data_IF_463870750592
#
_entry.id   IF_463870750592
#
_cell.length_a   1.000
_cell.length_b   1.000
_cell.length_c   1.000
_cell.angle_alpha   90.00
_cell.angle_beta   90.00
_cell.angle_gamma   90.00
#
_symmetry.space_group_name_H-M   'P 1'
#
loop_
_entity.id
_entity.type
_entity.pdbx_description
1 polymer ?
#
# COMPACT_ATOMS: atom_id res chain seq x y z
N UNK A 1 -1.53 -13.06 -26.64
CA UNK A 1 -0.17 -13.38 -25.92
C UNK A 1 -0.78 -14.27 -25.32
N UNK A 2 -0.08 -16.01 -25.41
CA UNK A 2 -0.85 -17.38 -24.61
C UNK A 2 0.22 -17.16 -23.70
N UNK A 3 -0.42 -16.99 -22.33
CA UNK A 3 0.04 -17.42 -21.01
C UNK A 3 0.26 -18.84 -20.73
N UNK A 4 1.74 -19.41 -21.20
CA UNK A 4 2.38 -20.89 -20.92
C UNK A 4 2.92 -20.54 -19.21
N UNK A 5 2.57 -22.27 -18.63
CA UNK A 5 2.84 -22.37 -17.30
C UNK A 5 4.26 -21.91 -16.61
N UNK A 6 5.37 -22.16 -18.03
CA UNK A 6 6.80 -21.89 -17.52
C UNK A 6 6.80 -20.16 -17.57
N UNK A 7 5.85 -19.71 -18.39
CA UNK A 7 6.45 -17.88 -18.37
C UNK A 7 5.18 -17.34 -16.93
N UNK A 8 4.48 -18.08 -16.89
CA UNK A 8 3.70 -17.78 -15.31
C UNK A 8 4.64 -17.70 -14.14
N UNK A 9 5.76 -18.90 -14.24
CA UNK A 9 6.50 -19.86 -12.87
C UNK A 9 7.70 -18.81 -13.04
N UNK A 10 7.79 -18.17 -14.45
CA UNK A 10 8.88 -17.17 -14.30
C UNK A 10 8.28 -15.72 -13.61
N UNK A 11 7.20 -15.36 -13.67
CA UNK A 11 6.77 -14.53 -12.93
C UNK A 11 5.95 -14.53 -11.80
N UNK A 12 6.57 -15.96 -11.30
CA UNK A 12 6.20 -15.95 -9.57
C UNK A 12 7.67 -16.15 -8.94
N UNK A 13 8.27 -14.87 -8.20
CA UNK A 13 9.27 -14.44 -7.63
C UNK A 13 9.80 -15.73 -6.93
N UNK A 14 11.09 -16.16 -7.14
CA UNK A 14 11.91 -16.98 -7.04
C UNK A 14 11.88 -17.25 -5.28
N UNK A 15 11.28 -16.26 -4.34
CA UNK A 15 11.12 -16.84 -3.32
C UNK A 15 10.11 -17.51 -2.27
N UNK A 16 8.88 -17.24 -3.98
CA UNK A 16 7.82 -17.58 -3.49
C UNK A 16 8.18 -18.84 -4.37
N UNK A 17 9.25 -19.90 -4.61
CA UNK A 17 9.25 -21.15 -5.36
C UNK A 17 10.58 -21.56 -4.35
N UNK A 18 11.55 -21.23 -3.90
CA UNK A 18 11.86 -21.85 -3.09
C UNK A 18 11.99 -22.21 -1.78
N UNK A 19 11.97 -23.42 -1.12
CA UNK A 19 11.08 -23.89 0.09
C UNK A 19 11.72 -22.74 1.04
N UNK A 20 12.74 -22.85 1.51
CA UNK A 20 13.49 -22.21 2.81
C UNK A 20 12.54 -20.56 2.77
N UNK A 21 12.88 -19.84 1.61
CA UNK A 21 12.47 -18.48 1.66
C UNK A 21 11.32 -18.29 1.46
N UNK A 22 10.65 -18.79 1.05
CA UNK A 22 9.39 -19.18 1.20
C UNK A 22 8.02 -19.74 2.10
N UNK A 23 8.94 -20.32 3.26
CA UNK A 23 8.57 -20.44 4.37
C UNK A 23 8.93 -19.41 5.42
N UNK A 24 9.74 -18.68 4.96
CA UNK A 24 9.88 -17.24 6.00
C UNK A 24 9.09 -16.08 5.33
N UNK A 25 8.72 -16.18 4.13
CA UNK A 25 7.85 -15.02 3.70
C UNK A 25 6.56 -15.47 4.71
N UNK A 26 5.86 -16.62 4.19
CA UNK A 26 4.87 -16.91 4.83
C UNK A 26 4.41 -16.71 6.27
N UNK A 27 5.67 -17.45 7.16
CA UNK A 27 5.76 -16.97 8.22
C UNK A 27 5.67 -15.45 9.16
N UNK A 28 6.24 -14.16 8.37
CA UNK A 28 5.90 -13.16 8.32
C UNK A 28 4.71 -12.44 8.21
N UNK A 29 3.95 -12.97 6.99
CA UNK A 29 2.81 -12.66 6.09
C UNK A 29 1.75 -13.46 7.30
N UNK A 30 1.80 -14.03 8.17
CA UNK A 30 0.98 -14.45 9.18
C UNK A 30 1.13 -13.64 10.48
N UNK A 31 2.61 -13.46 10.76
CA UNK A 31 2.88 -12.62 11.88
C UNK A 31 2.24 -10.83 11.52
N UNK A 32 2.40 -10.80 10.46
CA UNK A 32 1.52 -9.47 10.20
C UNK A 32 0.19 -9.46 10.31
N UNK A 33 -0.08 -10.31 9.40
CA UNK A 33 -2.06 -10.47 9.71
C UNK A 33 -2.63 -10.56 10.95
N UNK A 34 -1.84 -11.23 12.26
CA UNK A 34 -2.48 -11.57 13.35
C UNK A 34 -1.69 -10.24 14.45
N UNK A 35 -1.65 -9.16 13.30
CA UNK A 35 -1.55 -7.83 13.97
C UNK A 35 0.14 -7.20 14.77
N UNK A 36 1.24 -8.39 14.45
CA UNK A 36 2.68 -7.72 14.63
C UNK A 36 2.89 -6.17 14.17
N UNK A 37 3.65 -5.09 14.81
CA UNK A 37 4.33 -4.38 14.31
C UNK A 37 5.75 -4.22 14.02
N UNK A 38 6.12 -5.18 13.67
CA UNK A 38 7.76 -5.11 12.81
C UNK A 38 7.69 -6.62 11.86
N UNK A 39 8.32 -5.87 10.99
CA UNK A 39 8.53 -6.43 9.72
C UNK A 39 8.06 -5.68 8.48
N UNK A 40 7.20 -4.95 8.74
CA UNK A 40 6.42 -3.76 7.85
C UNK A 40 7.64 -2.91 6.60
N UNK A 41 8.82 -2.51 7.15
CA UNK A 41 9.69 -1.57 6.76
C UNK A 41 10.78 -2.10 6.58
N UNK A 42 11.66 -2.42 5.73
CA UNK A 42 13.21 -2.51 5.22
C UNK A 42 13.71 -1.46 6.49
N UNK A 43 14.79 -2.13 7.01
CA UNK A 43 15.67 -0.87 8.13
C UNK A 43 16.48 0.20 7.59
N UNK A 44 16.97 1.50 7.48
CA UNK A 44 17.41 2.44 7.07
C UNK A 44 18.68 1.58 6.45
N UNK A 45 19.45 1.01 7.11
CA UNK A 45 21.01 0.62 6.37
C UNK A 45 20.83 -0.22 4.88
N UNK A 46 19.42 -0.82 4.70
CA UNK A 46 18.73 -1.66 3.72
C UNK A 46 18.36 -0.80 2.36
N UNK A 47 18.20 0.41 3.11
CA UNK A 47 17.05 1.40 2.25
C UNK A 47 18.45 2.29 1.31
N UNK A 48 18.61 1.67 -0.37
CA UNK A 48 19.60 1.93 -0.87
C UNK A 48 19.26 2.79 -1.90
N UNK A 49 18.04 3.83 -1.89
CA UNK A 49 17.74 4.64 -3.29
C UNK A 49 16.62 5.42 -2.00
N UNK A 50 17.17 6.90 -1.83
CA UNK A 50 16.30 8.07 -1.87
C UNK A 50 15.90 8.50 -3.43
N UNK A 51 16.11 8.53 -4.26
CA UNK A 51 15.88 8.87 -5.46
C UNK A 51 14.40 8.01 -6.12
N UNK A 52 14.71 6.92 -6.01
CA UNK A 52 14.09 6.02 -6.84
C UNK A 52 12.79 5.56 -6.34
N UNK A 53 11.50 6.05 -7.04
CA UNK A 53 10.28 5.69 -6.27
C UNK A 53 10.09 4.36 -6.78
N UNK A 54 9.59 3.46 -5.52
CA UNK A 54 9.06 2.24 -5.69
C UNK A 54 7.79 2.15 -5.47
N UNK A 55 7.08 0.95 -5.84
CA UNK A 55 5.66 0.52 -5.33
C UNK A 55 5.55 0.04 -3.97
N UNK A 56 4.90 0.81 -3.23
CA UNK A 56 4.82 0.41 -1.80
C UNK A 56 5.78 0.67 -1.05
N UNK A 57 6.23 2.31 -1.90
CA UNK A 57 7.22 3.56 -0.42
C UNK A 57 5.61 3.91 -0.12
N UNK A 58 6.42 4.82 1.13
CA UNK A 58 5.53 5.53 1.57
C UNK A 58 6.65 6.79 1.19
N UNK A 59 5.54 8.37 1.11
CA UNK A 59 6.10 8.86 0.00
C UNK A 59 5.22 10.72 0.65
N UNK A 60 6.17 11.56 0.96
CA UNK A 60 5.65 12.79 1.91
C UNK A 60 6.07 13.62 0.51
N UNK A 61 5.18 14.43 -0.02
CA UNK A 61 5.11 15.44 -1.11
C UNK A 61 3.99 15.15 -2.28
N UNK A 62 3.07 14.44 -1.92
CA UNK A 62 2.48 13.95 -2.80
C UNK A 62 0.88 15.12 -3.17
N UNK A 63 0.35 15.18 -4.01
CA UNK A 63 -0.49 16.38 -4.43
C UNK A 63 -1.70 15.51 -4.66
N UNK A 64 -2.26 16.07 -3.57
CA UNK A 64 -3.74 15.41 -4.13
C UNK A 64 -5.14 16.54 -4.38
N UNK A 65 -5.64 16.92 -5.10
CA UNK A 65 -6.84 18.10 -5.51
C UNK A 65 -8.21 17.65 -4.10
N UNK A 66 -8.38 18.69 -3.91
CA UNK A 66 -9.84 18.29 -3.18
C UNK A 66 -11.29 19.06 -3.29
N UNK A 67 -11.89 18.20 -3.78
CA UNK A 67 -13.63 18.71 -4.42
C UNK A 67 -14.31 19.56 -3.55
N UNK A 68 -13.54 19.91 -2.20
CA UNK A 68 -14.44 21.05 -1.23
C UNK A 68 -13.77 22.07 -1.51
N UNK A 69 -12.81 22.23 -1.98
CA UNK A 69 -12.43 23.61 -1.80
C UNK A 69 -11.54 24.18 -2.47
N UNK A 70 -11.67 23.36 -3.78
CA UNK A 70 -11.07 23.36 -4.81
C UNK A 70 -9.40 23.39 -5.09
N UNK A 71 -8.78 23.58 -4.39
CA UNK A 71 -7.56 23.57 -3.94
C UNK A 71 -6.20 22.21 -3.89
N UNK A 72 -5.09 22.66 -4.16
CA UNK A 72 -4.31 20.94 -4.32
C UNK A 72 -3.53 21.20 -2.57
N UNK A 73 -3.60 19.89 -2.07
CA UNK A 73 -2.53 19.57 -0.38
C UNK A 73 -1.99 18.47 -0.79
N UNK A 74 -0.93 19.34 -0.17
CA UNK A 74 0.35 18.55 -0.28
C UNK A 74 -0.33 17.15 0.98
N UNK A 75 0.38 15.89 0.81
CA UNK A 75 -0.21 14.48 2.00
C UNK A 75 0.76 13.79 1.74
N UNK A 76 1.13 13.10 3.07
CA UNK A 76 1.60 11.38 2.61
C UNK A 76 0.98 10.86 2.26
N UNK A 77 1.11 9.64 1.46
CA UNK A 77 0.46 8.50 0.72
C UNK A 77 1.70 7.31 0.34
N UNK A 78 1.20 6.55 -0.56
CA UNK A 78 1.65 5.24 -0.31
C UNK A 78 1.09 5.60 -2.07
N UNK A 79 2.80 4.82 -2.83
CA UNK A 79 2.91 4.95 -4.30
C UNK A 79 1.95 3.43 -4.75
N UNK A 80 1.57 3.81 -5.65
CA UNK A 80 0.31 2.07 -6.39
C UNK A 80 0.89 1.61 -7.31
N UNK A 81 1.54 2.82 -8.27
CA UNK A 81 2.15 2.54 -9.53
C UNK A 81 3.02 1.87 -9.50
N UNK A 82 3.31 0.94 -10.56
CA UNK A 82 4.31 -0.33 -10.79
C UNK A 82 5.68 0.61 -10.35
N UNK A 83 6.67 0.53 -10.09
CA UNK A 83 8.00 1.17 -10.17
C UNK A 83 8.46 0.98 -11.79
N UNK A 84 8.20 -0.25 -12.05
CA UNK A 84 8.99 0.51 -13.84
C UNK A 84 7.95 1.37 -14.60
N UNK A 85 6.34 1.63 -14.42
CA UNK A 85 6.20 2.35 -14.88
C UNK A 85 6.06 3.65 -14.64
N UNK A 86 6.94 4.14 -13.61
CA UNK A 86 7.52 5.51 -12.85
C UNK A 86 8.48 5.78 -13.24
N UNK A 87 9.76 5.11 -13.25
CA UNK A 87 11.22 4.91 -13.63
C UNK A 87 11.22 5.84 -14.66
N UNK A 88 12.25 6.98 -14.23
CA UNK A 88 13.06 7.71 -14.97
C UNK A 88 13.97 7.43 -15.65
N UNK A 89 14.09 5.99 -15.77
CA UNK A 89 15.02 5.36 -16.92
C UNK A 89 14.75 4.87 -18.48
N UNK A 90 13.30 5.02 -18.22
CA UNK A 90 12.45 4.69 -19.66
C UNK A 90 12.65 5.98 -20.12
N UNK A 91 12.89 5.73 -21.35
CA UNK A 91 12.36 7.42 -22.40
C UNK A 91 11.02 7.43 -22.95
N UNK A 92 9.97 8.39 -22.32
CA UNK A 92 9.30 8.88 -22.68
C UNK A 92 8.62 9.97 -23.02
N UNK A 93 7.58 10.00 -24.45
CA UNK A 93 6.79 10.74 -24.83
C UNK A 93 6.28 11.78 -23.68
N UNK A 94 5.81 10.96 -22.79
CA UNK A 94 4.59 11.73 -21.95
C UNK A 94 5.57 11.53 -20.43
N UNK A 95 5.68 12.70 -19.57
CA UNK A 95 5.75 12.58 -17.89
C UNK A 95 4.68 11.32 -17.59
N UNK A 96 5.10 10.59 -16.90
CA UNK A 96 4.60 9.51 -16.34
C UNK A 96 3.74 9.93 -14.68
N UNK A 97 2.92 9.42 -14.45
CA UNK A 97 2.15 9.78 -13.84
C UNK A 97 1.59 8.66 -12.44
N UNK A 98 2.03 9.38 -11.09
CA UNK A 98 2.07 8.31 -9.61
C UNK A 98 0.87 8.32 -9.58
N UNK A 99 0.08 6.93 -9.55
CA UNK A 99 -1.06 6.74 -8.53
C UNK A 99 -0.51 6.53 -6.97
N UNK A 100 -1.08 7.16 -6.09
CA UNK A 100 -1.24 7.14 -4.62
C UNK A 100 -2.79 7.07 -4.12
N UNK A 101 -2.34 6.17 -2.74
CA UNK A 101 -3.50 6.60 -1.80
C UNK A 101 -3.25 7.37 -0.69
N UNK A 102 -3.82 8.06 0.18
CA UNK A 102 -3.08 8.80 1.44
C UNK A 102 -2.82 8.18 2.35
N UNK A 103 -2.01 8.49 3.20
CA UNK A 103 -1.53 7.88 4.43
C UNK A 103 -2.35 8.99 5.13
N UNK A 104 -3.37 8.18 6.47
CA UNK A 104 -4.03 9.15 7.65
C UNK A 104 -4.11 7.80 8.96
N UNK A 105 -3.33 8.95 9.51
CA UNK A 105 -3.43 8.56 11.02
C UNK A 105 -4.38 7.85 11.50
N UNK A 106 -4.61 6.68 11.96
CA UNK A 106 -5.46 5.66 12.98
C UNK A 106 -6.33 6.23 13.88
N UNK A 107 -5.39 6.99 14.21
CA UNK A 107 -6.29 8.06 15.61
C UNK A 107 -7.33 8.91 15.11
N UNK A 108 -7.13 9.50 13.75
CA UNK A 108 -8.40 10.15 13.34
C UNK A 108 -8.91 9.59 12.24
N UNK A 109 -8.64 8.24 11.96
CA UNK A 109 -10.08 7.66 11.90
C UNK A 109 -10.42 7.21 12.84
N UNK A 110 -10.43 6.62 14.10
CA UNK A 110 -10.86 6.26 15.60
C UNK A 110 -11.68 7.78 16.06
N UNK A 111 -11.46 8.93 15.85
CA UNK A 111 -12.30 9.92 15.92
C UNK A 111 -13.60 10.53 15.13
N UNK A 112 -13.13 9.93 14.13
CA UNK A 112 -14.11 10.35 13.30
C UNK A 112 -15.17 9.04 13.73
N UNK A 113 -14.85 7.39 13.82
CA UNK A 113 -16.33 6.91 14.92
C UNK A 113 -16.94 7.48 15.65
N UNK A 114 -16.10 8.16 17.01
CA UNK A 114 -16.65 8.55 17.83
C UNK A 114 -17.42 9.65 17.57
N UNK A 115 -17.12 10.65 16.24
CA UNK A 115 -17.95 11.70 16.14
C UNK A 115 -19.05 11.96 15.55
N UNK A 116 -19.66 10.24 14.56
CA UNK A 116 -20.45 9.27 14.09
C UNK A 116 -21.18 8.53 15.22
N UNK A 117 -21.09 8.81 16.69
CA UNK A 117 -21.75 8.39 17.63
C UNK A 117 -21.30 6.45 17.88
N UNK A 118 -20.49 6.43 17.09
CA UNK A 118 -20.52 4.47 17.06
C UNK A 118 -20.00 4.08 18.88
N UNK A 119 -20.90 3.18 18.91
CA UNK A 119 -20.31 2.28 20.51
C UNK A 119 -19.10 2.09 20.56
N UNK A 120 -18.46 2.34 21.84
CA UNK A 120 -17.25 2.07 22.07
C UNK A 120 -16.45 0.64 21.65
N UNK A 121 -17.48 -0.43 22.12
CA UNK A 121 -17.15 -1.97 21.26
C UNK A 121 -16.84 -2.28 20.24
N UNK A 122 -17.94 -1.42 19.28
CA UNK A 122 -17.69 -1.71 17.86
C UNK A 122 -16.89 -0.61 17.63
N UNK A 123 -16.21 0.49 17.75
CA UNK A 123 -15.09 1.27 17.68
C UNK A 123 -13.65 0.10 17.67
N UNK A 124 -13.53 -0.50 18.89
CA UNK A 124 -12.47 -1.25 18.79
C UNK A 124 -12.30 -2.44 18.40
N UNK A 125 -13.70 -3.44 18.43
CA UNK A 125 -13.81 -3.97 17.46
C UNK A 125 -13.16 -4.03 15.65
N UNK A 126 -13.56 -3.00 15.20
CA UNK A 126 -13.24 -2.33 13.93
C UNK A 126 -11.55 -1.99 13.90
N UNK A 127 -11.17 -1.13 15.20
CA UNK A 127 -9.89 -0.90 14.88
C UNK A 127 -9.07 -2.21 14.53
N UNK A 128 -9.35 -3.22 15.83
CA UNK A 128 -8.38 -4.55 15.75
C UNK A 128 -9.27 -5.36 14.04
N UNK A 129 -9.94 -5.26 13.74
CA UNK A 129 -10.03 -5.39 12.39
C UNK A 129 -9.01 -4.67 11.08
N UNK A 130 -8.75 -3.49 11.20
CA UNK A 130 -8.06 -2.85 10.27
C UNK A 130 -6.48 -3.71 10.89
N UNK A 131 -6.27 -3.06 12.30
CA UNK A 131 -4.78 -4.26 12.22
C UNK A 131 -4.75 -5.50 11.87
N UNK A 132 -5.51 -6.14 12.19
CA UNK A 132 -5.01 -7.27 11.44
C UNK A 132 -5.64 -7.54 10.00
N UNK A 133 -5.65 -6.40 9.59
CA UNK A 133 -5.58 -6.15 7.94
C UNK A 133 -6.91 -7.21 7.04
N UNK A 134 -7.95 -7.21 7.98
CA UNK A 134 -9.36 -7.94 7.37
C UNK A 134 -10.25 -6.82 7.04
N UNK A 135 -9.92 -5.76 6.80
CA UNK A 135 -10.87 -4.65 5.92
C UNK A 135 -10.18 -4.85 4.45
N UNK A 136 -11.25 -4.80 3.35
CA UNK A 136 -10.38 -5.32 2.43
C UNK A 136 -9.80 -4.04 1.53
N UNK A 137 -10.61 -2.60 1.88
CA UNK A 137 -10.36 -1.04 1.48
C UNK A 137 -9.28 -0.48 2.10
N UNK A 138 -9.03 -0.95 3.40
CA UNK A 138 -7.79 -0.42 3.95
C UNK A 138 -6.70 -1.34 4.56
N UNK A 139 -5.62 -0.35 4.24
CA UNK A 139 -4.09 -0.97 4.15
C UNK A 139 -3.37 -0.30 5.84
N UNK A 140 -3.14 -1.52 6.89
CA UNK A 140 -3.04 -0.87 8.18
C UNK A 140 -1.47 -1.09 7.83
N UNK A 141 -0.58 0.77 8.67
CA UNK A 141 0.90 0.45 8.59
C UNK A 141 0.89 0.95 9.98
N UNK A 142 1.48 0.25 10.72
CA UNK A 142 2.40 0.44 12.14
C UNK A 142 3.27 1.72 12.05
N UNK A 143 3.30 2.00 13.21
CA UNK A 143 4.47 3.13 13.54
C UNK A 143 5.71 2.34 13.33
N UNK A 144 6.76 3.25 13.57
CA UNK A 144 8.17 3.01 12.97
C UNK A 144 8.43 3.56 11.13
N UNK A 145 9.96 3.60 11.38
CA UNK A 145 10.12 4.08 9.98
C UNK A 145 10.47 5.62 10.69
N UNK A 146 9.48 6.34 9.41
CA UNK A 146 9.35 7.86 9.96
C UNK A 146 8.12 8.19 10.45
N UNK A 147 7.01 7.28 10.56
CA UNK A 147 5.40 7.09 11.25
C UNK A 147 5.87 7.54 12.74
N UNK A 148 5.08 8.53 13.15
CA UNK A 148 5.10 8.95 14.79
C UNK A 148 3.84 8.02 15.40
N UNK A 149 2.62 7.43 15.01
CA UNK A 149 1.48 6.58 14.78
C UNK A 149 1.74 5.52 14.35
N UNK A 150 0.24 5.09 14.58
CA UNK A 150 -0.10 4.02 13.52
C UNK A 150 -0.90 4.89 13.01
N UNK A 151 -1.08 4.25 11.37
CA UNK A 151 -1.45 4.91 10.38
C UNK A 151 -1.99 3.62 9.39
N UNK A 152 -3.07 4.37 8.42
CA UNK A 152 -4.03 3.54 7.46
C UNK A 152 -3.70 4.13 6.26
N UNK A 153 -3.97 3.24 5.38
CA UNK A 153 -3.84 3.64 4.01
C UNK A 153 -5.29 3.30 2.98
N UNK A 154 -6.26 4.32 3.21
CA UNK A 154 -7.51 4.09 1.78
C UNK A 154 -7.33 4.01 0.82
N UNK A 155 -7.60 2.53 0.71
CA UNK A 155 -7.36 2.16 -0.93
C UNK A 155 -8.27 2.46 -1.79
N UNK A 156 -9.92 2.66 -1.59
CA UNK A 156 -10.88 3.70 -2.04
C UNK A 156 -10.34 5.20 -2.75
N UNK A 157 -9.60 5.88 -2.07
CA UNK A 157 -9.55 7.15 -1.93
C UNK A 157 -8.24 7.65 -3.15
N UNK A 158 -8.13 7.10 -4.21
CA UNK A 158 -6.88 7.29 -4.96
C UNK A 158 -6.44 8.59 -5.77
N UNK A 159 -5.52 8.88 -5.62
CA UNK A 159 -4.76 9.99 -6.57
C UNK A 159 -4.08 9.95 -7.95
N UNK A 160 -4.04 10.92 -8.44
CA UNK A 160 -3.01 10.61 -9.53
C UNK A 160 -2.16 12.53 -9.72
N UNK A 161 -0.40 11.89 -9.58
CA UNK A 161 -0.12 13.41 -9.95
C UNK A 161 0.80 13.36 -10.81
N UNK A 162 1.15 14.30 -11.43
CA UNK A 162 2.36 14.36 -12.86
C UNK A 162 3.75 13.55 -11.60
N UNK A 163 4.54 12.61 -11.91
CA UNK A 163 5.89 12.15 -11.04
C UNK A 163 6.79 13.25 -10.84
N UNK A 164 6.94 14.40 -12.03
CA UNK A 164 7.80 15.39 -11.84
C UNK A 164 7.10 16.32 -11.15
N UNK A 165 6.35 16.65 -10.23
CA UNK A 165 5.64 17.08 -9.35
C UNK A 165 5.48 16.63 -8.16
N UNK A 166 6.64 15.29 -7.78
CA UNK A 166 6.64 14.88 -6.31
C UNK A 166 7.35 15.71 -5.67
N UNK A 167 7.49 16.24 -4.45
CA UNK A 167 8.25 17.12 -3.74
C UNK A 167 8.27 16.42 -2.29
N UNK A 168 8.97 16.27 -2.01
CA UNK A 168 9.16 15.02 -1.05
C UNK A 168 10.33 13.99 -0.05
N UNK A 169 10.19 13.85 0.71
CA UNK A 169 10.94 12.56 1.24
C UNK A 169 10.28 11.17 0.99
N UNK A 170 11.17 10.12 1.35
CA UNK A 170 10.87 8.76 1.13
C UNK A 170 10.57 8.64 2.72
N UNK A 171 9.78 8.28 3.67
CA UNK A 171 8.86 7.88 4.47
C UNK A 171 9.95 6.41 5.13
N UNK A 172 9.13 5.63 3.75
CA UNK A 172 9.77 4.11 4.23
C UNK A 172 9.27 3.42 2.82
N UNK A 173 10.12 2.33 2.90
CA UNK A 173 10.23 1.45 1.64
C UNK A 173 9.49 -0.10 2.63
N UNK A 174 8.21 -0.49 1.59
CA UNK A 174 8.12 -1.90 2.61
C UNK A 174 9.17 -2.69 2.57
N UNK A 175 8.50 -3.82 3.54
CA UNK A 175 9.26 -4.81 3.41
C UNK A 175 8.86 -6.05 2.26
N UNK A 176 10.25 -6.65 1.88
CA UNK A 176 9.06 -8.38 1.42
C UNK A 176 7.79 -8.92 1.72
N UNK A 177 7.63 -8.92 2.98
CA UNK A 177 6.58 -9.41 3.74
C UNK A 177 5.02 -7.86 3.63
N UNK A 178 5.85 -6.86 3.73
CA UNK A 178 4.89 -5.48 4.08
C UNK A 178 4.40 -5.50 2.42
N UNK A 179 4.79 -5.27 0.97
CA UNK A 179 5.03 -5.58 -0.16
C UNK A 179 3.85 -6.10 -0.90
N UNK A 180 4.01 -7.67 -0.39
CA UNK A 180 3.12 -8.68 -0.64
C UNK A 180 2.00 -8.82 0.05
N UNK A 181 1.66 -8.56 1.21
CA UNK A 181 0.82 -8.18 1.61
C UNK A 181 -0.12 -7.16 1.30
N UNK A 182 0.88 -6.10 1.00
CA UNK A 182 0.42 -4.59 0.30
C UNK A 182 -0.23 -4.88 -1.35
N UNK A 183 0.60 -6.16 -1.59
CA UNK A 183 -0.16 -6.30 -3.59
C UNK A 183 -1.42 -7.73 -3.48
N UNK A 184 -1.26 -8.19 -2.34
CA UNK A 184 -2.84 -9.22 -2.39
C UNK A 184 -3.99 -8.34 -1.58
N UNK A 185 -3.65 -6.98 -0.96
CA UNK A 185 -4.83 -6.02 -0.31
C UNK A 185 -5.11 -5.57 -2.23
N UNK A 186 -4.26 -5.29 -2.82
CA UNK A 186 -4.57 -3.92 -3.68
C UNK A 186 -5.19 -4.71 -4.78
N UNK A 187 -4.68 -6.65 -4.95
CA UNK A 187 -5.45 -7.35 -6.01
C UNK A 187 -6.58 -7.65 -5.13
N UNK A 188 -6.87 -8.14 -4.28
CA UNK A 188 -8.59 -8.05 -3.39
C UNK A 188 -9.59 -7.07 -3.48
N UNK A 189 -8.95 -5.29 -3.73
CA UNK A 189 -8.95 -4.59 -3.63
C UNK A 189 -10.09 -4.23 -4.89
N UNK A 190 -9.50 -3.84 -6.29
CA UNK A 190 -9.06 -3.45 -7.33
C UNK A 190 -9.60 -4.79 -8.30
N UNK A 191 -9.35 -6.09 -8.12
CA UNK A 191 -10.08 -7.64 -8.53
C UNK A 191 -10.81 -8.36 -7.58
N UNK A 192 -12.22 -8.03 -7.72
CA UNK A 192 -12.92 -9.40 -6.91
C UNK A 192 -13.35 -10.33 -8.17
N UNK A 193 -12.37 -11.60 -8.12
CA UNK A 193 -12.28 -12.02 -8.84
C UNK A 193 -13.11 -13.36 -8.34
N UNK A 194 -13.97 -13.30 -7.22
CA UNK A 194 -14.60 -14.25 -6.12
C UNK A 194 -16.24 -13.58 -6.58
N UNK A 195 -16.03 -12.79 -7.33
CA UNK A 195 -17.68 -12.16 -7.58
C UNK A 195 -18.53 -13.65 -8.03
N UNK A 196 -19.65 -13.89 -7.36
CA UNK A 196 -20.81 -14.68 -8.01
C UNK A 196 -21.46 -14.62 -8.84
N UNK A 197 -20.91 -13.47 -9.71
CA UNK A 197 -21.38 -12.29 -10.97
C UNK A 197 -21.49 -13.23 -12.50
N UNK A 198 -22.38 -13.92 -13.05
CA UNK A 198 -22.13 -14.17 -14.20
C UNK A 198 -22.30 -13.12 -15.15
N UNK A 199 -21.20 -12.92 -15.93
CA UNK A 199 -20.96 -12.13 -16.63
C UNK A 199 -21.30 -12.62 -18.37
N UNK A 200 -22.01 -13.83 -18.51
CA UNK A 200 -22.24 -14.28 -19.80
C UNK A 200 -22.88 -13.11 -20.55
N UNK A 201 -22.38 -13.44 -21.60
CA UNK A 201 -23.25 -12.14 -22.95
C UNK A 201 -24.92 -12.39 -22.89
#
# INVERSE_FOLDING_TARGET
>A
MSFDVERLRNQIPFYLTAKPEQKELLHNLESLIRGTNKGYYISAARDVSDDAVLQGDGRNGLQLYSFEDGKKHEVRGIVLSNTCDISTDNERVWVPRIIFAPIVKLSAIEARFKVHQLAEDAIKSRIKSIKNQSVTNIFYLPSGARLDEDHVVLLDDLHSMPAGKLSGEKLFTLSMAGFYLFSFKLSIHFCRLQENIDRRP
#
